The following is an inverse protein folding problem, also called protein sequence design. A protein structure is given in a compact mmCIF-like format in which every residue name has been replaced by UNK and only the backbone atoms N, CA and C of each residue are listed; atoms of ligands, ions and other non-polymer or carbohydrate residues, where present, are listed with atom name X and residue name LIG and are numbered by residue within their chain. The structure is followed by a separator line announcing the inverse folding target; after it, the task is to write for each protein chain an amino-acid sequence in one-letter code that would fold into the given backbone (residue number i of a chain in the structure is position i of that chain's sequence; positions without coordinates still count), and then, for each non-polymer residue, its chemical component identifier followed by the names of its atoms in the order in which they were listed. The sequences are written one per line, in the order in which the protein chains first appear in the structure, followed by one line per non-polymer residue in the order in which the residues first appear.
data_IF_850507022886
#
_entry.id   IF_850507022886
#
_cell.length_a   1.000
_cell.length_b   1.000
_cell.length_c   1.000
_cell.angle_alpha   90.00
_cell.angle_beta   90.00
_cell.angle_gamma   90.00
#
_symmetry.space_group_name_H-M   'P 1'
#
loop_
_entity.id
_entity.type
_entity.pdbx_description
1 polymer ?
#
# COMPACT_ATOMS: atom_id res chain seq x y z
N UNK A 1 10.92 4.16 -13.05
CA UNK A 1 9.45 4.67 -12.81
C UNK A 1 10.13 6.19 -11.83
N UNK A 2 9.36 7.22 -11.97
CA UNK A 2 9.91 8.59 -11.01
C UNK A 2 8.89 8.88 -9.91
N UNK A 3 9.49 8.68 -9.25
CA UNK A 3 8.92 8.78 -7.29
C UNK A 3 7.54 10.36 -7.32
N UNK A 4 9.01 11.34 -7.56
CA UNK A 4 8.70 12.71 -7.90
C UNK A 4 6.86 13.01 -8.39
N UNK A 5 7.73 12.52 -9.76
CA UNK A 5 6.13 12.70 -10.51
C UNK A 5 4.73 11.85 -9.93
N UNK A 6 5.16 10.68 -9.28
CA UNK A 6 4.14 9.79 -8.63
C UNK A 6 3.38 10.72 -7.24
N UNK A 7 4.23 11.27 -6.92
CA UNK A 7 4.06 12.46 -5.51
C UNK A 7 3.00 13.19 -6.07
N UNK A 8 3.37 13.68 -6.90
CA UNK A 8 2.57 14.89 -7.22
C UNK A 8 1.37 14.61 -8.08
N UNK A 9 1.25 12.98 -8.89
CA UNK A 9 -0.56 12.62 -9.51
C UNK A 9 -1.17 12.54 -8.16
N UNK A 10 -0.41 11.78 -7.33
CA UNK A 10 -1.63 11.76 -5.70
C UNK A 10 -1.90 12.82 -5.13
N UNK A 11 -1.58 14.40 -5.38
CA UNK A 11 -1.59 15.46 -4.79
C UNK A 11 -3.58 15.20 -5.15
N UNK A 12 -3.90 15.56 -3.88
CA UNK A 12 -5.55 15.96 -4.14
C UNK A 12 -6.31 14.73 -3.48
N UNK A 13 -5.62 13.15 -3.65
CA UNK A 13 -6.40 12.10 -3.17
C UNK A 13 -6.20 11.94 -1.47
N UNK A 14 -7.00 11.00 -1.45
CA UNK A 14 -6.73 9.96 -0.02
C UNK A 14 -6.43 8.39 -0.14
N UNK A 15 -5.78 8.40 0.85
CA UNK A 15 -5.54 7.02 1.03
C UNK A 15 -6.97 6.04 0.86
N UNK A 16 -8.03 5.78 1.64
CA UNK A 16 -9.55 5.58 1.86
C UNK A 16 -10.08 5.79 0.39
N UNK A 17 -9.25 6.80 -0.51
CA UNK A 17 -9.95 6.95 -2.20
C UNK A 17 -9.29 5.67 -2.53
N UNK A 18 -8.45 5.55 -2.59
CA UNK A 18 -7.41 4.92 -3.43
C UNK A 18 -8.00 3.52 -2.98
N UNK A 19 -7.79 2.58 -1.87
CA UNK A 19 -8.41 1.86 -1.08
C UNK A 19 -10.21 1.37 -1.68
N UNK A 20 -10.89 1.88 -1.81
CA UNK A 20 -11.71 2.30 -2.05
C UNK A 20 -12.30 1.85 -3.58
N UNK A 21 -10.93 2.40 -4.79
CA UNK A 21 -10.77 2.25 -6.24
C UNK A 21 -10.76 1.24 -6.25
N UNK A 22 -9.52 0.31 -6.07
CA UNK A 22 -9.20 -0.85 -5.93
C UNK A 22 -10.13 -1.72 -5.56
N UNK A 23 -10.64 -2.02 -4.37
CA UNK A 23 -11.79 -3.02 -3.75
C UNK A 23 -12.80 -3.10 -4.80
N UNK A 24 -12.94 -1.69 -5.40
CA UNK A 24 -14.44 -1.80 -6.30
C UNK A 24 -14.18 -2.33 -7.56
N UNK A 25 -12.68 -2.20 -8.27
CA UNK A 25 -12.31 -2.63 -9.22
C UNK A 25 -11.75 -4.58 -9.26
N UNK A 26 -11.30 -4.55 -8.18
CA UNK A 26 -10.47 -5.94 -8.19
C UNK A 26 -10.95 -7.10 -7.35
N UNK A 27 -11.19 -7.95 -7.30
CA UNK A 27 -11.60 -8.97 -6.23
C UNK A 27 -10.86 -9.29 -5.80
N UNK A 28 -11.41 -10.61 -4.90
CA UNK A 28 -10.28 -11.18 -3.60
C UNK A 28 -9.24 -11.87 -4.16
N UNK A 29 -9.29 -12.60 -5.34
CA UNK A 29 -8.42 -13.52 -5.79
C UNK A 29 -7.49 -13.04 -6.75
N UNK A 30 -7.81 -11.61 -7.47
CA UNK A 30 -7.07 -10.69 -8.00
C UNK A 30 -6.18 -10.30 -7.38
N UNK A 31 -6.82 -9.76 -5.97
CA UNK A 31 -6.02 -8.78 -5.00
C UNK A 31 -4.54 -9.89 -4.65
N UNK A 32 -4.99 -11.36 -4.48
CA UNK A 32 -4.07 -12.06 -3.86
C UNK A 32 -3.08 -12.00 -4.52
N UNK A 33 -3.70 -12.51 -6.02
CA UNK A 33 -2.46 -12.84 -7.44
C UNK A 33 -1.55 -11.55 -7.24
N UNK A 34 -2.17 -10.39 -7.34
CA UNK A 34 -1.34 -9.19 -7.52
C UNK A 34 -0.50 -8.89 -6.35
N UNK A 35 -1.00 -9.29 -5.00
CA UNK A 35 0.29 -9.21 -4.19
C UNK A 35 1.27 -10.37 -4.01
N UNK A 36 1.16 -11.46 -4.77
CA UNK A 36 1.69 -12.95 -5.51
C UNK A 36 2.66 -12.40 -6.16
N UNK A 37 2.30 -11.59 -7.20
CA UNK A 37 3.08 -11.13 -8.56
C UNK A 37 4.03 -10.09 -8.28
N UNK A 38 3.87 -9.11 -7.36
CA UNK A 38 4.66 -8.00 -7.08
C UNK A 38 5.66 -8.26 -6.12
N UNK A 39 5.59 -9.82 -5.64
CA UNK A 39 6.72 -10.22 -4.97
C UNK A 39 7.49 -10.89 -5.51
N UNK A 40 7.47 -11.33 -6.88
CA UNK A 40 8.52 -11.62 -7.67
C UNK A 40 9.28 -10.50 -8.27
N UNK A 41 9.21 -9.15 -8.04
CA UNK A 41 10.09 -8.51 -8.47
C UNK A 41 11.46 -8.40 -7.56
N UNK A 42 11.10 -9.44 -5.81
CA UNK A 42 12.47 -9.27 -5.49
C UNK A 42 13.16 -10.19 -5.30
N UNK A 43 14.57 -10.08 -5.06
CA UNK A 43 14.98 -11.23 -4.87
C UNK A 43 14.56 -12.27 -3.76
N UNK A 44 14.75 -13.59 -3.87
CA UNK A 44 14.05 -14.59 -3.28
C UNK A 44 14.24 -14.73 -1.65
N UNK A 45 15.40 -13.82 -1.12
CA UNK A 45 16.01 -13.99 0.05
C UNK A 45 15.04 -12.94 0.87
N UNK A 46 14.91 -11.80 -0.11
CA UNK A 46 14.74 -10.45 0.74
C UNK A 46 13.30 -10.33 1.00
N UNK A 47 12.30 -11.33 -0.17
CA UNK A 47 10.94 -11.57 0.28
C UNK A 47 9.89 -12.22 1.52
N UNK A 48 11.15 -12.41 2.56
CA UNK A 48 10.08 -12.73 3.77
C UNK A 48 10.54 -11.30 4.80
N UNK A 49 11.50 -10.55 4.45
CA UNK A 49 11.54 -8.95 5.23
C UNK A 49 10.66 -8.04 3.93
N UNK A 50 10.75 -7.96 3.09
CA UNK A 50 9.16 -7.00 2.21
C UNK A 50 7.86 -7.71 3.02
N UNK A 51 7.52 -8.82 3.31
CA UNK A 51 6.40 -9.51 3.60
C UNK A 51 6.32 -8.93 5.35
N UNK A 52 7.50 -8.91 6.01
CA UNK A 52 7.35 -8.20 7.44
C UNK A 52 7.17 -6.93 7.40
N UNK A 53 7.32 -6.03 6.68
CA UNK A 53 7.87 -4.98 6.58
C UNK A 53 6.82 -4.50 6.12
N UNK A 54 5.98 -4.75 5.22
CA UNK A 54 4.51 -4.19 4.66
C UNK A 54 3.40 -4.53 5.19
N UNK A 55 3.49 -5.57 6.22
CA UNK A 55 2.67 -5.50 7.16
C UNK A 55 2.69 -4.99 8.43
N UNK A 56 4.09 -4.68 8.97
CA UNK A 56 3.92 -3.80 10.38
C UNK A 56 3.76 -2.35 9.68
N UNK A 57 4.14 -2.25 8.10
CA UNK A 57 4.44 -0.70 7.92
C UNK A 57 2.21 -0.43 7.93
N UNK A 58 1.62 -1.56 7.37
CA UNK A 58 0.07 -1.39 7.27
C UNK A 58 -0.64 -0.63 8.90
N UNK A 59 0.00 -1.35 9.72
CA UNK A 59 -0.54 -0.50 10.90
C UNK A 59 -0.77 0.55 10.95
N UNK A 60 0.65 1.28 10.65
CA UNK A 60 0.75 3.00 10.90
C UNK A 60 -0.35 3.76 10.45
N UNK A 61 -0.99 3.03 9.41
CA UNK A 61 -2.20 3.60 8.29
C UNK A 61 -3.59 3.46 9.13
N UNK A 62 -3.70 2.74 10.42
CA UNK A 62 -4.73 2.78 10.86
C UNK A 62 -4.91 4.07 12.26
N UNK A 63 -5.81 4.61 11.45
CA UNK A 63 -6.07 6.04 12.55
C UNK A 63 -7.13 7.41 11.73
N UNK A 64 -7.61 8.21 12.63
CA UNK A 64 -8.17 8.97 12.17
C UNK A 64 -7.58 10.12 10.90
N UNK A 65 -6.32 9.91 11.43
CA UNK A 65 -5.12 11.19 10.37
C UNK A 65 -5.23 10.61 8.63
N UNK A 66 -5.04 8.95 9.02
CA UNK A 66 -5.30 8.76 7.49
C UNK A 66 -5.91 9.31 6.54
N UNK A 67 -7.43 9.32 7.46
CA UNK A 67 -9.00 9.63 6.69
C UNK A 67 -9.06 10.79 5.67
N UNK A 68 -7.84 11.88 5.93
CA UNK A 68 -8.09 12.97 5.49
C UNK A 68 -6.78 13.61 5.15
N UNK A 69 -5.41 13.08 5.07
CA UNK A 69 -4.39 13.13 4.62
C UNK A 69 -4.08 12.89 3.53
N UNK A 70 -3.41 13.97 2.64
CA UNK A 70 -3.13 13.71 1.23
C UNK A 70 -2.59 12.26 0.66
N UNK A 71 -2.83 12.02 0.08
CA UNK A 71 -2.30 11.01 -0.47
C UNK A 71 -0.76 10.67 -1.07
N UNK A 72 -0.37 11.75 -1.23
CA UNK A 72 0.54 12.50 -2.10
C UNK A 72 1.60 12.23 -0.96
N UNK A 73 1.06 13.07 0.40
CA UNK A 73 2.04 13.18 1.68
C UNK A 73 2.57 11.63 2.02
N UNK A 74 1.33 11.17 2.08
CA UNK A 74 1.44 9.67 2.88
C UNK A 74 2.42 8.75 1.68
N UNK A 75 2.60 9.11 0.52
CA UNK A 75 3.08 8.45 -0.42
C UNK A 75 4.81 8.34 -0.35
N UNK A 76 4.76 10.01 -0.05
CA UNK A 76 6.31 10.74 0.47
C UNK A 76 7.02 10.35 1.37
N UNK A 77 5.99 10.08 2.64
CA UNK A 77 6.23 9.42 4.15
C UNK A 77 6.55 8.22 4.19
N UNK A 78 5.74 7.21 3.27
CA UNK A 78 6.21 6.00 3.11
C UNK A 78 7.37 5.47 2.35
N UNK A 79 7.77 6.04 1.18
CA UNK A 79 8.61 5.86 0.33
C UNK A 79 10.09 5.96 0.94
N UNK A 80 10.08 7.52 1.93
CA UNK A 80 11.25 7.74 2.63
C UNK A 80 11.38 6.70 3.87
N UNK A 81 10.21 5.96 4.25
CA UNK A 81 10.63 5.23 5.61
C UNK A 81 11.01 3.95 4.87
N UNK A 82 10.56 3.43 3.52
CA UNK A 82 10.81 2.21 2.69
C UNK A 82 12.46 2.57 2.55
N UNK A 83 12.91 3.46 2.18
CA UNK A 83 14.61 3.49 1.24
C UNK A 83 15.07 3.87 2.89
N UNK A 84 15.21 4.09 4.48
CA UNK A 84 15.35 4.45 5.68
C UNK A 84 15.45 2.52 5.60
N UNK A 85 14.54 1.75 5.72
CA UNK A 85 14.27 0.59 6.39
C UNK A 85 15.48 -0.30 5.59
N UNK A 86 15.21 0.64 3.93
CA UNK A 86 16.20 -1.04 3.34
C UNK A 86 17.95 0.00 3.33
N UNK A 87 18.27 0.77 3.66
CA UNK A 87 19.58 1.31 4.19
C UNK A 87 19.72 0.48 5.49
N UNK A 88 19.04 0.62 6.64
CA UNK A 88 19.40 -0.05 7.88
C UNK A 88 19.33 -1.41 7.57
N UNK A 89 18.88 -2.06 6.74
CA UNK A 89 19.26 -3.56 6.39
C UNK A 89 20.42 -4.03 5.38
N UNK A 90 21.26 -2.67 5.14
CA UNK A 90 22.10 -2.84 3.77
C UNK A 90 21.67 -3.52 2.51
N UNK A 91 20.62 -3.20 2.36
CA UNK A 91 20.09 -3.44 1.04
C UNK A 91 19.48 -2.17 -0.17
N UNK A 92 20.26 -2.07 -1.30
CA UNK A 92 19.66 -1.41 -1.95
C UNK A 92 18.46 -1.51 -3.09
N UNK A 93 17.90 -0.84 -3.02
CA UNK A 93 16.22 -0.91 -3.75
C UNK A 93 16.38 -0.13 -4.55
N UNK A 94 15.82 -0.24 -5.79
CA UNK A 94 15.55 0.84 -6.66
C UNK A 94 14.08 1.68 -6.88
N UNK A 95 14.04 2.61 -7.41
CA UNK A 95 13.02 2.85 -7.60
C UNK A 95 11.69 2.06 -7.79
N UNK A 96 11.22 1.41 -8.39
CA UNK A 96 10.10 0.50 -9.11
C UNK A 96 10.18 -0.43 -7.81
N UNK A 97 11.51 -1.45 -7.45
CA UNK A 97 11.03 -1.73 -5.96
C UNK A 97 10.90 -0.97 -4.70
N UNK A 98 11.14 0.39 -4.88
CA UNK A 98 10.22 1.00 -3.56
C UNK A 98 8.91 0.99 -3.57
N UNK A 99 8.63 1.73 -4.81
CA UNK A 99 7.19 1.78 -5.37
C UNK A 99 6.37 0.81 -5.37
N UNK A 100 7.19 -0.75 -5.55
CA UNK A 100 6.41 -2.01 -4.94
C UNK A 100 6.24 -2.02 -3.95
N UNK A 101 7.15 -1.96 -3.07
CA UNK A 101 6.76 -1.99 -1.45
C UNK A 101 5.16 -1.29 -0.99
N UNK A 102 5.28 0.00 -1.48
CA UNK A 102 4.62 1.05 -1.34
C UNK A 102 2.66 0.13 -1.80
N UNK A 103 2.55 0.18 -2.74
CA UNK A 103 1.70 -1.03 -3.75
C UNK A 103 1.47 -1.99 -2.60
N UNK A 104 2.57 -3.11 -2.08
CA UNK A 104 2.35 -3.78 -1.30
C UNK A 104 1.51 -4.19 -0.63
N UNK A 105 1.70 -2.71 0.70
CA UNK A 105 0.69 -1.64 2.02
C UNK A 105 -0.19 -1.72 1.14
N UNK A 106 -0.69 -1.02 0.04
CA UNK A 106 -2.02 -0.50 -0.32
C UNK A 106 -3.15 -1.96 -0.63
N UNK A 107 -2.17 -2.70 -1.30
CA UNK A 107 -3.16 -3.91 -1.59
C UNK A 107 -3.70 -4.89 -0.56
N UNK A 108 -2.76 -5.08 0.16
CA UNK A 108 -2.95 -5.68 1.94
C UNK A 108 -3.88 -5.00 2.49
N UNK A 109 -3.65 -3.88 2.80
CA UNK A 109 -5.22 -2.85 3.50
C UNK A 109 -6.37 -3.12 2.50
N UNK A 110 -6.17 -3.14 0.83
CA UNK A 110 -7.25 -3.28 0.68
C UNK A 110 -8.25 -4.88 0.49
N UNK A 111 -6.85 -5.74 0.32
CA UNK A 111 -7.75 -7.28 0.58
C UNK A 111 -8.36 -7.25 1.98
N UNK A 112 -7.53 -6.74 3.20
CA UNK A 112 -8.22 -6.43 4.49
C UNK A 112 -9.49 -5.66 4.58
N UNK A 113 -9.59 -4.93 4.22
CA UNK A 113 -10.65 -3.74 3.56
C UNK A 113 -11.91 -4.67 2.83
N UNK A 114 -11.73 -5.61 1.89
CA UNK A 114 -12.27 -6.65 1.41
C UNK A 114 -13.30 -7.54 2.48
N UNK A 115 -12.23 -8.18 3.23
CA UNK A 115 -12.43 -9.42 3.84
C UNK A 115 -13.46 -8.67 4.97
N UNK A 116 -13.04 -7.54 6.10
CA UNK A 116 -13.38 -6.85 7.21
C UNK A 116 -14.18 -5.85 6.88
N UNK A 117 -14.91 -6.48 7.33
CA UNK A 117 -16.35 -4.76 7.14
C UNK A 117 -16.06 -3.64 8.13
N UNK A 118 -15.43 -4.16 9.41
CA UNK A 118 -15.47 -3.36 10.39
C UNK A 118 -13.81 -2.49 9.64
N UNK A 119 -13.03 -2.81 9.46
CA UNK A 119 -11.86 -2.12 8.70
C UNK A 119 -12.59 -0.79 7.58
N UNK A 120 -13.53 -1.59 6.80
CA UNK A 120 -13.75 -0.83 5.32
C UNK A 120 -14.65 0.42 6.12
N UNK A 121 -15.15 0.03 7.30
CA UNK A 121 -16.07 1.23 7.85
C UNK A 121 -14.96 2.17 8.79
N UNK A 122 -13.89 1.95 8.98
CA UNK A 122 -12.60 2.72 9.74
C UNK A 122 -12.15 3.75 8.98
N UNK A 123 -12.11 2.75 7.56
CA UNK A 123 -11.30 4.32 6.22
C UNK A 123 -12.25 4.46 5.81
N UNK A 124 -13.94 4.48 6.51
CA UNK A 124 -14.70 5.68 6.20
C UNK A 124 -15.86 5.02 4.69
N UNK A 125 -15.28 4.22 3.66
CA UNK A 125 -15.49 3.48 3.02
C UNK A 125 -17.05 2.92 3.00
N UNK A 126 -17.92 3.51 2.32
CA UNK A 126 -19.73 3.20 2.06
C UNK A 126 -19.65 1.56 1.88
N UNK A 127 -20.68 0.77 1.95
CA UNK A 127 -21.31 -0.17 1.65
C UNK A 127 -21.65 0.14 0.14
N UNK A 128 -20.96 0.18 -0.81
CA UNK A 128 -21.05 0.11 -2.22
C UNK A 128 -21.86 -1.34 -2.29
N UNK A 129 -22.90 -1.68 -3.61
CA UNK A 129 -23.06 -3.00 -3.59
C UNK A 129 -21.81 -3.42 -4.26
N UNK A 130 -21.50 -4.67 -2.85
CA UNK A 130 -20.72 -5.54 -3.53
C UNK A 130 -20.81 -6.55 -3.73
N UNK A 131 -21.36 -7.04 -5.13
CA UNK A 131 -22.37 -8.26 -5.41
C UNK A 131 -21.19 -9.37 -5.88
#
# INVERSE_FOLDING_TARGET
MNLKEITQQYRGATLPKLIEKQIKSLDEDTLLQAIRGTYEHFPIEFRPQVDAYTLAYSQKWFGPHILTADLGDIFSDTIQDIKGMATEAGVSLNDDQVFDMFNLIVMRVSFFAHTKPGLRKMLGIKKGWFS
#
